data_IF_021540057876
#
_entry.id   IF_021540057876
#
_cell.length_a   1.000
_cell.length_b   1.000
_cell.length_c   1.000
_cell.angle_alpha   90.00
_cell.angle_beta   90.00
_cell.angle_gamma   90.00
#
_symmetry.space_group_name_H-M   'P 1'
#
loop_
_entity.id
_entity.type
_entity.pdbx_description
1 polymer ?
#
# COMPACT_ATOMS: atom_id res chain seq x y z
N UNK A 1 -9.50 -38.75 -25.12
CA UNK A 1 -9.15 -37.71 -24.93
C UNK A 1 -9.49 -36.87 -24.55
N UNK A 2 -8.84 -36.05 -23.19
CA UNK A 2 -9.33 -34.58 -22.41
C UNK A 2 -10.78 -34.41 -21.72
N UNK A 3 -10.82 -34.93 -20.01
CA UNK A 3 -11.61 -33.80 -19.81
C UNK A 3 -11.01 -33.93 -18.28
N UNK A 4 -9.97 -33.02 -18.00
CA UNK A 4 -9.61 -33.29 -16.60
C UNK A 4 -9.40 -31.36 -16.69
N UNK A 5 -10.67 -30.66 -16.04
CA UNK A 5 -10.50 -29.54 -15.64
C UNK A 5 -10.23 -29.81 -14.11
N UNK A 6 -9.44 -29.59 -13.64
CA UNK A 6 -8.82 -29.55 -12.28
C UNK A 6 -7.67 -28.05 -11.77
N UNK A 7 -8.73 -26.89 -12.00
CA UNK A 7 -8.34 -25.33 -11.70
C UNK A 7 -8.92 -25.18 -10.55
N UNK A 8 -7.82 -26.15 -9.34
CA UNK A 8 -8.09 -25.74 -8.35
C UNK A 8 -7.36 -25.69 -7.21
N UNK A 9 -6.83 -24.47 -6.80
CA UNK A 9 -6.01 -24.32 -5.74
C UNK A 9 -5.81 -22.94 -5.65
N UNK A 10 -7.06 -21.97 -5.33
CA UNK A 10 -7.52 -22.06 -4.19
C UNK A 10 -6.55 -20.59 -2.92
N UNK A 11 -7.12 -19.67 -3.33
CA UNK A 11 -6.51 -18.04 -2.66
C UNK A 11 -5.70 -18.65 -1.38
N UNK A 12 -4.49 -18.59 -1.61
CA UNK A 12 -3.59 -18.17 -0.12
C UNK A 12 -2.32 -16.95 -0.64
N UNK A 13 -2.97 -16.00 -0.85
CA UNK A 13 -1.95 -15.21 -0.71
C UNK A 13 -3.08 -13.88 -0.68
N UNK A 14 -3.02 -12.63 0.51
CA UNK A 14 -3.87 -11.91 0.33
C UNK A 14 -2.44 -10.47 -1.01
N UNK A 15 -3.09 -10.49 -2.20
CA UNK A 15 -2.14 -10.00 -2.82
C UNK A 15 -2.39 -7.90 -2.34
N UNK A 16 -1.71 -8.14 -0.82
CA UNK A 16 -1.83 -7.29 0.28
C UNK A 16 -0.48 -6.36 -0.33
N UNK A 17 -1.14 -4.86 -0.61
CA UNK A 17 -0.36 -3.82 -1.03
C UNK A 17 0.33 -3.61 -2.05
N UNK A 18 -0.65 -3.52 -3.19
CA UNK A 18 -0.69 -3.11 -4.11
C UNK A 18 -1.13 -1.32 -3.21
N UNK A 19 0.06 -0.88 -2.17
CA UNK A 19 -0.15 0.01 -1.75
C UNK A 19 -1.11 1.24 -2.46
N UNK A 20 -2.30 1.27 -1.66
CA UNK A 20 -3.52 1.92 -1.97
C UNK A 20 -2.78 3.36 -1.22
N UNK A 21 -2.92 4.35 -2.48
CA UNK A 21 -2.30 5.51 -2.22
C UNK A 21 -2.86 6.22 -1.79
N UNK A 22 -3.43 6.21 -0.36
CA UNK A 22 -4.44 6.55 0.50
C UNK A 22 -2.95 7.31 1.82
N UNK A 23 -3.13 8.49 0.86
CA UNK A 23 -2.13 9.47 1.82
C UNK A 23 -2.53 9.19 3.31
N UNK A 24 -1.67 9.12 4.46
CA UNK A 24 -1.79 8.94 5.50
C UNK A 24 -2.88 10.03 6.15
N UNK A 25 -3.38 9.82 7.55
CA UNK A 25 -3.81 11.49 8.02
C UNK A 25 -2.47 12.00 8.09
N UNK A 26 -1.37 12.10 8.06
CA UNK A 26 0.11 12.69 8.39
C UNK A 26 0.24 13.66 7.43
N UNK A 27 -0.37 13.34 5.83
CA UNK A 27 -0.34 14.14 5.05
C UNK A 27 -0.73 15.26 5.29
N UNK A 28 -1.88 15.77 5.73
CA UNK A 28 -2.46 16.98 6.14
C UNK A 28 -1.52 17.82 7.23
N UNK A 29 -1.17 17.21 8.41
CA UNK A 29 -0.07 17.78 9.39
C UNK A 29 1.16 18.33 8.42
N UNK A 30 1.69 17.65 7.63
CA UNK A 30 2.90 17.70 6.91
C UNK A 30 2.88 18.70 6.02
N UNK A 31 1.86 19.33 5.49
CA UNK A 31 1.06 20.69 4.31
C UNK A 31 1.36 21.95 5.75
N UNK A 32 0.46 21.61 6.87
CA UNK A 32 -0.20 22.26 7.86
C UNK A 32 1.78 23.16 8.53
N UNK A 33 2.61 21.78 8.58
CA UNK A 33 3.75 22.34 9.25
C UNK A 33 4.49 23.28 7.85
N UNK A 34 4.21 23.59 6.91
CA UNK A 34 4.83 24.17 6.12
C UNK A 34 5.83 23.59 4.74
N UNK A 35 5.46 22.08 5.38
CA UNK A 35 6.32 21.41 3.97
C UNK A 35 5.46 21.62 2.79
N UNK A 36 6.37 21.77 1.66
CA UNK A 36 5.94 21.50 0.50
C UNK A 36 5.71 20.38 -0.12
N UNK A 37 4.29 19.94 -0.39
CA UNK A 37 3.40 19.54 -0.88
C UNK A 37 4.33 17.63 -1.43
N UNK A 38 5.34 18.28 -2.40
CA UNK A 38 5.86 17.41 -3.19
C UNK A 38 6.92 16.58 -2.04
N UNK A 39 7.34 17.21 -0.81
CA UNK A 39 8.38 16.52 0.57
C UNK A 39 6.99 15.81 1.30
N UNK A 40 5.82 16.47 1.40
CA UNK A 40 5.09 15.95 2.32
C UNK A 40 4.20 14.42 1.82
N UNK A 41 4.55 14.35 0.43
CA UNK A 41 3.92 13.19 -0.63
C UNK A 41 5.35 12.42 -0.18
N UNK A 42 6.25 12.44 -0.38
CA UNK A 42 7.49 11.65 -0.26
C UNK A 42 8.04 10.61 1.49
N UNK A 43 7.39 11.61 2.28
CA UNK A 43 7.12 11.50 3.69
C UNK A 43 6.10 10.57 3.84
N UNK A 44 4.91 10.72 3.50
CA UNK A 44 3.79 9.89 3.61
C UNK A 44 3.97 8.48 2.69
N UNK A 45 4.32 8.69 2.15
CA UNK A 45 4.91 6.90 0.76
C UNK A 45 5.33 6.38 1.93
N UNK A 46 6.63 7.28 2.56
CA UNK A 46 7.91 6.08 3.19
C UNK A 46 7.63 5.89 4.86
N UNK A 47 6.53 6.61 5.60
CA UNK A 47 5.90 6.21 6.78
C UNK A 47 4.88 5.34 6.19
N UNK A 48 3.66 4.90 5.06
CA UNK A 48 2.36 4.22 5.15
C UNK A 48 3.78 3.04 4.81
N UNK A 49 4.92 3.24 3.85
CA UNK A 49 6.15 2.13 3.92
C UNK A 49 6.52 1.24 4.57
N UNK A 50 6.78 2.12 5.99
CA UNK A 50 6.83 1.60 7.33
C UNK A 50 6.05 0.81 7.98
N UNK A 51 5.17 1.63 8.29
CA UNK A 51 3.46 0.57 8.87
C UNK A 51 3.75 -0.86 8.14
N UNK A 52 3.81 -0.67 6.85
CA UNK A 52 3.18 -1.79 6.10
C UNK A 52 4.39 -2.66 6.26
N UNK A 53 5.40 -2.73 6.52
CA UNK A 53 6.54 -3.02 6.58
C UNK A 53 6.91 -3.79 8.06
N UNK A 54 5.91 -3.61 8.91
CA UNK A 54 6.12 -4.20 10.38
C UNK A 54 5.76 -6.08 10.12
N UNK A 55 6.55 -6.94 10.07
CA UNK A 55 6.37 -8.19 10.24
C UNK A 55 7.41 -8.71 11.17
#
# INVERSE_FOLDING_TARGET
MATEHINGNGSDEPVESSAAVTHSEHFQTLLDAGLPRKVAVKLDEIYIAGETLRI
#
